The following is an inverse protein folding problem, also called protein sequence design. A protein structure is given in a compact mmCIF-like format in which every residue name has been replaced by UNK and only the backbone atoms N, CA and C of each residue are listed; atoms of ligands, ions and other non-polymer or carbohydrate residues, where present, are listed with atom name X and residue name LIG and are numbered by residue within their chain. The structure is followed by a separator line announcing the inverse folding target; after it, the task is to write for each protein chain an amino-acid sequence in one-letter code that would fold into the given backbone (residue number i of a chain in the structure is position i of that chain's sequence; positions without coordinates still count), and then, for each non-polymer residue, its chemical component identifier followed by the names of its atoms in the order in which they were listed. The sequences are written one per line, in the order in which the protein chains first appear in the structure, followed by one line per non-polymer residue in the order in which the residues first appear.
data_IF_728403632584
#
_entry.id   IF_728403632584
#
_cell.length_a   1.000
_cell.length_b   1.000
_cell.length_c   1.000
_cell.angle_alpha   90.00
_cell.angle_beta   90.00
_cell.angle_gamma   90.00
#
_symmetry.space_group_name_H-M   'P 1'
#
loop_
_entity.id
_entity.type
_entity.pdbx_description
1 polymer ?
#
# COMPACT_ATOMS: atom_id res chain seq x y z
N UNK A 1 -4.12 -13.70 -16.79
CA UNK A 1 -5.21 -12.52 -16.37
C UNK A 1 -4.42 -11.36 -16.44
N UNK A 2 -5.30 -10.41 -17.48
CA UNK A 2 -4.63 -8.96 -17.74
C UNK A 2 -4.04 -8.12 -16.81
N UNK A 3 -2.97 -8.40 -16.43
CA UNK A 3 -2.51 -6.61 -15.59
C UNK A 3 -3.00 -5.82 -16.46
N UNK A 4 -4.12 -5.09 -16.27
CA UNK A 4 -4.18 -3.40 -16.40
C UNK A 4 -2.70 -2.42 -15.80
N UNK A 5 -2.22 -2.15 -16.57
CA UNK A 5 -1.22 -1.18 -16.53
C UNK A 5 -1.58 -0.23 -15.18
N UNK A 6 -0.74 -0.48 -14.18
CA UNK A 6 -0.92 0.62 -13.33
C UNK A 6 -0.79 2.01 -13.98
N UNK A 7 -2.11 2.98 -13.36
CA UNK A 7 -1.60 4.36 -13.95
C UNK A 7 -0.50 5.13 -12.56
N UNK A 8 0.15 5.49 -13.07
CA UNK A 8 0.92 6.50 -12.12
C UNK A 8 0.29 7.64 -11.14
N UNK A 9 -0.95 8.08 -11.89
CA UNK A 9 -1.35 8.95 -10.85
C UNK A 9 -2.17 7.84 -9.42
N UNK A 10 -2.09 6.52 -10.01
CA UNK A 10 -2.98 5.72 -8.78
C UNK A 10 -1.93 5.52 -7.38
N UNK A 11 -0.53 5.42 -8.20
CA UNK A 11 0.53 5.16 -7.37
C UNK A 11 0.68 6.67 -6.42
N UNK A 12 0.85 7.56 -6.98
CA UNK A 12 0.41 9.02 -6.56
C UNK A 12 -0.45 9.24 -5.43
N UNK A 13 -2.18 8.78 -5.71
CA UNK A 13 -3.12 8.95 -4.84
C UNK A 13 -2.65 7.71 -3.33
N UNK A 14 -2.04 6.42 -3.66
CA UNK A 14 -1.55 5.98 -2.81
C UNK A 14 -0.85 6.48 -1.81
N UNK A 15 0.09 7.09 -2.42
CA UNK A 15 1.35 7.99 -1.75
C UNK A 15 0.95 8.84 -0.62
N UNK A 16 0.09 9.88 -1.83
CA UNK A 16 -0.50 11.17 -0.84
C UNK A 16 -1.53 10.67 0.47
N UNK A 17 -1.85 9.77 0.12
CA UNK A 17 -3.05 8.76 1.04
C UNK A 17 -1.75 8.18 2.18
N UNK A 18 -1.24 7.68 1.89
CA UNK A 18 -0.23 7.44 2.97
C UNK A 18 0.16 8.33 4.07
N UNK A 19 1.16 9.48 3.01
CA UNK A 19 1.90 10.23 3.75
C UNK A 19 0.96 11.45 4.74
N UNK A 20 0.11 11.65 4.02
CA UNK A 20 -1.16 12.54 5.39
C UNK A 20 -1.67 11.55 6.34
N UNK A 21 -1.60 10.44 6.47
CA UNK A 21 -1.88 9.67 7.27
C UNK A 21 -0.93 8.85 8.40
N UNK A 22 0.09 8.93 8.19
CA UNK A 22 1.48 8.66 8.14
C UNK A 22 1.13 8.68 9.73
N UNK A 23 0.86 9.69 10.68
CA UNK A 23 0.89 9.64 11.94
C UNK A 23 -0.16 8.55 12.57
N UNK A 24 -1.30 8.22 11.71
CA UNK A 24 -2.35 7.16 12.37
C UNK A 24 -2.02 6.31 11.52
N UNK A 25 -1.29 5.74 10.90
CA UNK A 25 -0.62 4.42 10.90
C UNK A 25 -0.69 3.59 12.36
N UNK A 26 -1.78 1.94 12.18
CA UNK A 26 -1.24 1.61 13.33
C UNK A 26 -0.47 0.64 13.10
N UNK A 27 0.49 0.21 14.44
CA UNK A 27 1.78 -0.74 14.09
C UNK A 27 1.55 -1.85 13.73
N UNK A 28 0.20 -2.36 14.09
CA UNK A 28 0.02 -3.54 13.50
C UNK A 28 -1.82 -3.47 12.58
N UNK A 29 -1.82 -3.96 11.25
CA UNK A 29 -3.04 -4.09 10.80
C UNK A 29 -3.81 -5.52 10.19
N UNK A 30 -4.71 -5.35 10.92
CA UNK A 30 -5.34 -6.80 10.00
C UNK A 30 -6.32 -6.50 8.57
N UNK A 31 -5.45 -7.21 7.99
CA UNK A 31 -6.02 -6.70 6.55
C UNK A 31 -7.02 -8.12 6.16
N UNK A 32 -6.72 -9.09 6.43
CA UNK A 32 -7.82 -10.35 6.13
C UNK A 32 -7.59 -11.33 7.40
N UNK A 33 -8.82 -12.19 7.25
CA UNK A 33 -8.64 -12.90 8.31
C UNK A 33 -7.45 -13.63 8.64
N UNK A 34 -6.52 -14.13 7.20
CA UNK A 34 -5.22 -14.92 7.45
C UNK A 34 -4.18 -13.91 7.15
N UNK A 35 -4.12 -12.75 6.98
CA UNK A 35 -3.30 -11.57 6.44
C UNK A 35 -3.38 -10.56 7.72
N UNK A 36 -2.40 -10.70 8.58
CA UNK A 36 -1.98 -9.45 9.36
C UNK A 36 -0.43 -8.88 9.34
N UNK A 37 -0.73 -7.59 8.98
CA UNK A 37 0.82 -6.69 8.26
C UNK A 37 0.86 -5.95 10.15
N UNK A 38 2.49 -6.20 10.58
CA UNK A 38 2.96 -5.90 11.48
C UNK A 38 4.27 -5.00 11.10
N UNK A 39 4.03 -3.43 11.76
CA UNK A 39 5.40 -2.74 11.35
C UNK A 39 4.58 -2.10 9.80
N UNK A 40 2.96 -1.38 9.65
CA UNK A 40 2.35 -1.20 8.54
C UNK A 40 2.83 0.04 7.86
N UNK A 41 3.86 0.77 8.35
CA UNK A 41 4.86 2.44 8.64
C UNK A 41 5.63 1.77 7.54
N UNK A 42 6.49 1.04 8.46
CA UNK A 42 7.81 0.21 7.62
C UNK A 42 7.71 -0.59 6.61
N UNK A 43 6.62 -1.11 6.60
CA UNK A 43 5.92 -1.80 5.06
C UNK A 43 5.54 -0.58 3.70
N UNK A 44 4.82 0.16 4.31
CA UNK A 44 4.43 1.33 3.29
C UNK A 44 5.66 1.48 2.79
N UNK A 45 6.02 2.61 3.34
CA UNK A 45 7.68 3.26 2.99
C UNK A 45 8.69 2.13 2.05
N UNK A 46 8.85 0.90 2.17
CA UNK A 46 9.42 0.15 2.08
C UNK A 46 8.79 -0.20 0.33
N UNK A 47 7.36 -0.87 0.35
CA UNK A 47 6.70 -0.79 -0.92
C UNK A 47 7.08 0.44 -1.67
N UNK A 48 7.05 1.76 -1.14
CA UNK A 48 7.13 2.67 -2.01
C UNK A 48 8.44 3.34 -2.56
N UNK A 49 9.58 2.92 -1.54
CA UNK A 49 11.09 2.65 -1.72
C UNK A 49 11.07 1.49 -3.57
N UNK A 50 10.79 0.40 -3.05
CA UNK A 50 10.59 -0.54 -4.46
C UNK A 50 9.82 -0.10 -5.59
N UNK A 51 8.43 0.19 -5.83
CA UNK A 51 7.97 1.10 -6.92
C UNK A 51 8.75 2.04 -7.48
N UNK A 52 9.76 2.53 -6.80
CA UNK A 52 10.70 3.61 -7.25
C UNK A 52 12.08 3.15 -8.14
N UNK A 53 12.25 1.77 -7.91
CA UNK A 53 13.45 1.39 -8.02
C UNK A 53 13.24 0.87 -9.75
N UNK A 54 14.60 1.22 -10.44
CA UNK A 54 14.22 1.36 -11.72
C UNK A 54 14.71 -0.70 -12.15
N UNK A 55 14.43 -1.02 -13.03
CA UNK A 55 13.91 -2.88 -13.61
C UNK A 55 13.40 -3.31 -12.65
N UNK A 56 12.71 -3.13 -12.02
CA UNK A 56 11.50 -3.89 -11.10
C UNK A 56 10.61 -4.58 -12.53
N UNK A 57 10.15 -5.76 -11.91
CA UNK A 57 9.84 -6.51 -13.33
C UNK A 57 7.65 -5.86 -12.47
N UNK A 58 7.18 -5.53 -13.58
CA UNK A 58 5.88 -5.12 -13.59
C UNK A 58 4.93 -6.09 -12.46
N UNK A 59 5.42 -7.18 -12.93
CA UNK A 59 4.39 -8.36 -11.67
C UNK A 59 4.87 -7.91 -10.01
N UNK A 60 5.63 -7.91 -9.62
CA UNK A 60 6.37 -7.07 -8.66
C UNK A 60 5.94 -5.62 -8.09
N UNK A 61 5.87 -5.19 -8.97
CA UNK A 61 5.18 -3.72 -8.83
C UNK A 61 3.48 -4.09 -8.44
N UNK A 62 2.96 -4.73 -9.48
CA UNK A 62 1.67 -5.17 -9.18
C UNK A 62 1.13 -5.53 -8.06
N UNK A 63 2.31 -6.50 -7.61
CA UNK A 63 1.95 -7.33 -6.03
C UNK A 63 1.85 -5.89 -4.93
N UNK A 64 2.94 -5.02 -4.82
CA UNK A 64 3.12 -4.39 -3.93
C UNK A 64 1.74 -2.91 -4.19
N UNK A 65 1.66 -2.68 -5.26
CA UNK A 65 0.32 -1.34 -5.29
C UNK A 65 -0.85 -2.08 -4.59
N UNK A 66 -0.78 -3.68 -5.00
CA UNK A 66 -2.11 -4.61 -4.54
C UNK A 66 -2.12 -4.83 -3.24
N UNK A 67 -0.76 -4.70 -2.36
CA UNK A 67 -1.20 -4.56 -0.81
C UNK A 67 -1.15 -3.02 -0.03
N UNK A 68 -0.38 -2.26 -1.17
CA UNK A 68 -0.98 -1.09 -0.50
C UNK A 68 -2.52 -0.67 -0.61
N UNK A 69 -3.04 -1.10 -1.83
CA UNK A 69 -4.72 -0.87 -1.84
C UNK A 69 -5.24 -1.64 -0.82
N UNK A 70 -5.28 -2.86 -0.19
CA UNK A 70 -5.44 -3.62 1.08
C UNK A 70 -5.72 -2.87 2.31
N UNK A 71 -4.02 -2.30 2.21
CA UNK A 71 -3.54 -1.55 3.40
C UNK A 71 -4.77 -0.14 3.65
N UNK A 72 -5.07 0.14 2.68
CA UNK A 72 -5.72 1.34 2.80
C UNK A 72 -7.47 0.94 2.60
N UNK A 73 -7.75 0.26 2.29
CA UNK A 73 -9.27 -0.73 2.72
C UNK A 73 -9.21 -1.31 3.90
N UNK A 74 -8.03 -1.47 4.63
CA UNK A 74 -8.20 -1.61 5.72
C UNK A 74 -8.32 -0.61 6.84
N UNK A 75 -7.46 0.30 6.88
CA UNK A 75 -7.73 1.43 7.50
C UNK A 75 -8.78 2.33 7.62
N UNK A 76 -8.96 2.42 6.44
CA UNK A 76 -10.69 2.78 5.95
C UNK A 76 -12.13 2.05 6.76
N UNK A 77 -11.49 0.78 7.35
CA UNK A 77 -12.69 0.21 7.87
C UNK A 77 -12.20 0.27 9.27
N UNK A 78 -10.58 0.55 10.04
CA UNK A 78 -10.39 0.95 11.22
C UNK A 78 -11.25 2.42 11.44
N UNK A 79 -11.81 3.02 10.39
CA UNK A 79 -11.98 4.98 10.69
C UNK A 79 -10.74 5.54 10.77
N UNK A 80 -9.52 5.38 10.05
CA UNK A 80 -8.63 5.76 9.76
C UNK A 80 -8.58 6.72 8.13
N UNK A 81 -8.99 7.36 7.77
CA UNK A 81 -8.77 7.91 6.53
C UNK A 81 -10.35 8.19 6.02
N UNK A 82 -11.31 8.39 6.80
CA UNK A 82 -12.14 9.39 6.59
C UNK A 82 -12.16 10.76 7.41
#
# INVERSE_FOLDING_TARGET
MATNPISDTEITELHDFFHAHTDRLPETLLISPAETVNNVRNLVNDTFAILNLEGIPDRIRNMRINMLRKIRVALQKEGIGI
#
